data_IF_278757636338
#
_entry.id   IF_278757636338
#
_cell.length_a   1.000
_cell.length_b   1.000
_cell.length_c   1.000
_cell.angle_alpha   90.00
_cell.angle_beta   90.00
_cell.angle_gamma   90.00
#
_symmetry.space_group_name_H-M   'P 1'
#
loop_
_entity.id
_entity.type
_entity.pdbx_description
1 polymer ?
#
# COMPACT_ATOMS: atom_id res chain seq x y z
N UNK A 1 11.30 -17.44 14.46
CA UNK A 1 10.91 -16.70 15.29
C UNK A 1 11.61 -15.33 15.61
N UNK A 2 12.86 -15.44 15.92
CA UNK A 2 13.67 -14.46 16.43
C UNK A 2 13.63 -12.57 15.37
N UNK A 3 13.70 -13.91 14.27
CA UNK A 3 13.97 -12.81 12.78
C UNK A 3 12.42 -12.07 12.54
N UNK A 4 11.49 -12.28 12.63
CA UNK A 4 9.90 -11.80 12.36
C UNK A 4 9.98 -10.36 13.52
N UNK A 5 9.78 -11.32 14.95
CA UNK A 5 9.90 -10.25 15.87
C UNK A 5 10.63 -8.95 15.79
N UNK A 6 11.78 -8.81 15.52
CA UNK A 6 12.60 -7.84 15.38
C UNK A 6 11.81 -6.83 14.30
N UNK A 7 11.74 -6.90 13.24
CA UNK A 7 11.12 -5.89 12.72
C UNK A 7 9.55 -5.08 12.96
N UNK A 8 9.06 -5.93 13.92
CA UNK A 8 7.80 -5.56 14.38
C UNK A 8 7.75 -4.70 15.25
N UNK A 9 9.08 -4.31 15.87
CA UNK A 9 8.65 -3.39 16.79
C UNK A 9 9.51 -2.30 16.58
N UNK A 10 7.95 -1.37 16.15
CA UNK A 10 8.18 0.35 15.77
C UNK A 10 8.47 0.83 17.09
N UNK A 11 9.05 1.58 16.27
CA UNK A 11 9.80 2.92 17.78
C UNK A 11 8.38 3.82 17.54
N UNK A 12 8.10 3.99 18.89
CA UNK A 12 6.78 5.05 19.19
C UNK A 12 7.19 6.43 19.16
N UNK A 13 8.13 6.55 18.48
CA UNK A 13 8.39 8.35 18.52
C UNK A 13 8.07 8.15 17.27
N UNK A 14 8.27 7.12 15.88
CA UNK A 14 8.79 7.72 14.52
C UNK A 14 6.69 7.56 14.14
N UNK A 15 6.16 6.50 14.81
CA UNK A 15 4.71 6.58 14.63
C UNK A 15 4.04 7.63 15.33
N UNK A 16 4.02 8.11 16.33
CA UNK A 16 3.65 9.51 16.47
C UNK A 16 3.89 10.57 15.94
N UNK A 17 5.21 11.20 15.12
CA UNK A 17 5.11 11.73 14.38
C UNK A 17 4.63 11.41 12.93
N UNK A 18 4.65 10.01 12.41
CA UNK A 18 3.54 10.02 10.97
C UNK A 18 2.31 10.09 11.23
N UNK A 19 1.65 9.77 12.45
CA UNK A 19 0.27 9.75 12.53
C UNK A 19 -0.06 11.09 13.17
N UNK A 20 0.94 12.13 13.34
CA UNK A 20 0.16 13.32 13.52
C UNK A 20 0.58 14.20 12.28
N UNK A 21 1.46 13.90 11.73
CA UNK A 21 1.32 14.75 10.23
C UNK A 21 0.01 14.26 9.25
N UNK A 22 -0.47 12.44 9.31
CA UNK A 22 -1.55 12.49 9.10
C UNK A 22 -2.81 13.20 9.39
N UNK A 23 -2.69 13.26 10.61
CA UNK A 23 -3.96 13.76 11.26
C UNK A 23 -3.90 15.07 11.09
N UNK A 24 -3.08 16.15 10.81
CA UNK A 24 -3.33 17.61 10.16
C UNK A 24 -3.68 17.46 8.55
N UNK A 25 -3.13 16.40 7.92
CA UNK A 25 -3.61 16.57 6.43
C UNK A 25 -5.01 16.03 6.36
N UNK A 26 -5.59 15.25 6.98
CA UNK A 26 -6.69 14.93 7.44
C UNK A 26 -7.69 16.04 7.54
N UNK A 27 -7.31 16.68 9.13
CA UNK A 27 -7.62 17.81 9.54
C UNK A 27 -8.06 19.25 8.72
N UNK A 28 -7.06 19.00 7.92
CA UNK A 28 -7.17 20.09 6.77
C UNK A 28 -7.79 20.42 5.59
N UNK A 29 -8.69 19.09 5.57
CA UNK A 29 -9.64 18.85 4.49
C UNK A 29 -10.38 19.83 3.42
N UNK A 30 -10.16 20.37 2.61
CA UNK A 30 -10.39 20.84 1.42
C UNK A 30 -11.77 20.60 0.62
N UNK A 31 -13.35 21.20 1.06
CA UNK A 31 -14.13 21.14 0.17
C UNK A 31 -13.44 21.35 -1.07
N UNK A 32 -13.51 20.93 -1.83
CA UNK A 32 -13.65 21.12 -3.96
C UNK A 32 -14.92 21.20 -3.89
N UNK A 33 -15.34 21.86 -5.11
CA UNK A 33 -16.19 22.44 -5.89
C UNK A 33 -16.49 21.59 -7.16
N UNK A 34 -15.40 20.74 -7.60
CA UNK A 34 -15.70 19.66 -8.37
C UNK A 34 -14.82 18.16 -7.93
N UNK A 35 -16.04 17.62 -6.91
CA UNK A 35 -15.93 16.33 -6.92
C UNK A 35 -16.01 15.15 -8.47
N UNK A 36 -14.61 14.71 -8.04
CA UNK A 36 -14.02 13.66 -9.40
C UNK A 36 -13.63 12.96 -9.11
N UNK A 37 -13.25 10.97 -9.56
CA UNK A 37 -12.63 10.54 -9.40
C UNK A 37 -12.19 9.63 -10.21
N UNK A 38 -10.67 9.36 -10.23
CA UNK A 38 -9.70 8.06 -11.68
C UNK A 38 -9.23 7.29 -10.88
N UNK A 39 -9.01 6.68 -11.51
CA UNK A 39 -8.91 5.13 -11.28
C UNK A 39 -7.45 5.17 -12.55
N UNK A 40 -6.08 5.12 -12.31
CA UNK A 40 -5.38 4.59 -13.34
C UNK A 40 -4.48 3.03 -12.82
N UNK A 41 -4.88 2.20 -13.87
CA UNK A 41 -4.02 1.18 -14.16
C UNK A 41 -2.66 1.53 -14.09
N UNK A 42 -1.85 0.78 -12.95
CA UNK A 42 -0.38 0.40 -13.36
C UNK A 42 0.56 -0.69 -13.17
N UNK A 43 -0.63 -1.86 -13.13
CA UNK A 43 -0.04 -3.19 -12.93
C UNK A 43 -1.34 -3.85 -13.11
N UNK A 44 -1.38 -5.13 -13.28
CA UNK A 44 -2.17 -6.26 -12.84
C UNK A 44 -3.31 -6.68 -14.05
N UNK A 45 -3.19 -5.60 -15.40
CA UNK A 45 -4.47 -5.49 -16.02
C UNK A 45 -3.95 -6.59 -17.19
N UNK A 46 -4.92 -7.61 -17.62
CA UNK A 46 -4.51 -8.73 -18.56
C UNK A 46 -3.39 -9.46 -18.57
N UNK A 47 -3.10 -9.16 -16.94
CA UNK A 47 -1.79 -9.98 -16.89
C UNK A 47 -1.84 -10.58 -15.41
N UNK A 48 -1.04 -11.46 -14.92
CA UNK A 48 -0.64 -12.13 -13.80
C UNK A 48 0.16 -11.38 -12.66
N UNK A 49 0.02 -11.34 -11.43
CA UNK A 49 1.58 -10.34 -11.13
C UNK A 49 1.25 -8.86 -11.10
N UNK A 50 2.28 -8.00 -10.47
CA UNK A 50 2.11 -6.66 -10.51
C UNK A 50 0.97 -6.09 -10.01
N UNK A 51 -0.22 -6.16 -9.07
CA UNK A 51 -1.36 -5.39 -9.10
C UNK A 51 -1.01 -4.33 -8.28
N UNK A 52 -1.65 -3.05 -9.29
CA UNK A 52 -1.71 -1.99 -8.81
C UNK A 52 -2.34 -1.20 -9.20
N UNK A 53 -2.72 -0.15 -8.93
CA UNK A 53 -3.99 0.80 -9.04
C UNK A 53 -3.59 2.37 -8.24
N UNK A 54 -3.83 3.20 -9.24
CA UNK A 54 -3.90 4.78 -8.24
C UNK A 54 -4.92 5.35 -8.50
N UNK A 55 -5.98 5.36 -7.62
CA UNK A 55 -6.66 6.00 -7.18
C UNK A 55 -6.51 7.75 -6.64
N UNK A 56 -7.59 8.61 -7.93
CA UNK A 56 -6.53 10.11 -7.82
C UNK A 56 -8.27 10.86 -7.15
N UNK A 57 -8.52 11.67 -6.61
CA UNK A 57 -9.72 12.58 -6.43
C UNK A 57 -9.05 14.22 -6.38
N UNK A 58 -9.46 15.42 -6.30
CA UNK A 58 -9.02 16.59 -6.31
C UNK A 58 -8.18 16.59 -4.93
N UNK A 59 -8.02 16.26 -3.84
CA UNK A 59 -6.96 16.28 -3.16
C UNK A 59 -6.22 15.40 -2.38
N UNK A 60 -6.48 13.74 -2.82
CA UNK A 60 -5.74 12.61 -2.57
C UNK A 60 -5.24 12.06 -3.46
N UNK A 61 -4.31 11.43 -3.23
CA UNK A 61 -4.01 10.24 -4.42
C UNK A 61 -3.45 8.67 -3.14
N UNK A 62 -4.44 7.70 -3.69
CA UNK A 62 -3.94 6.33 -2.89
C UNK A 62 -3.63 5.07 -4.01
N UNK A 63 -2.45 4.85 -3.60
CA UNK A 63 -2.14 3.66 -4.40
C UNK A 63 -2.95 2.15 -3.71
N UNK A 64 -3.52 1.72 -4.57
CA UNK A 64 -4.18 0.37 -4.37
C UNK A 64 -3.24 -0.95 -4.87
N UNK A 65 -2.86 -1.57 -3.96
CA UNK A 65 -1.73 -2.84 -4.17
C UNK A 65 -0.50 -1.89 -4.66
N UNK A 66 0.39 -2.90 -4.63
CA UNK A 66 2.01 -2.58 -5.11
C UNK A 66 2.78 -4.08 -4.96
N UNK A 67 2.29 -4.98 -6.32
CA UNK A 67 2.31 -5.69 -6.52
C UNK A 67 3.71 -6.27 -7.22
N UNK A 68 4.45 -7.40 -7.35
CA UNK A 68 5.31 -8.03 -7.96
C UNK A 68 4.98 -8.98 -9.07
N UNK A 69 5.64 -9.18 -10.39
CA UNK A 69 5.45 -10.25 -11.07
C UNK A 69 6.84 -11.12 -10.47
N UNK A 70 6.55 -12.17 -9.91
CA UNK A 70 7.67 -13.29 -10.06
C UNK A 70 8.05 -13.80 -10.65
N UNK A 71 7.24 -13.93 -11.55
CA UNK A 71 7.54 -15.44 -12.76
C UNK A 71 8.65 -14.27 -13.92
N UNK A 72 8.33 -12.84 -13.96
CA UNK A 72 9.09 -12.40 -14.73
C UNK A 72 10.14 -12.74 -15.42
N UNK A 73 10.80 -12.95 -16.71
CA UNK A 73 11.77 -13.01 -16.77
C UNK A 73 12.83 -11.39 -16.62
N UNK A 74 12.20 -10.38 -16.48
CA UNK A 74 12.75 -8.98 -16.44
C UNK A 74 12.07 -8.08 -16.05
N UNK A 75 13.15 -7.13 -15.43
CA UNK A 75 12.60 -5.72 -14.83
C UNK A 75 11.62 -5.65 -15.23
N UNK A 76 11.33 -4.92 -16.79
CA UNK A 76 10.17 -3.90 -16.82
C UNK A 76 8.99 -4.45 -17.15
N UNK A 77 8.96 -6.15 -17.16
CA UNK A 77 7.46 -6.93 -16.59
C UNK A 77 7.32 -7.55 -14.83
N UNK A 78 8.48 -6.88 -14.03
CA UNK A 78 8.57 -7.72 -12.72
C UNK A 78 8.33 -6.45 -11.81
N UNK A 79 7.86 -5.49 -12.36
CA UNK A 79 7.03 -4.05 -11.23
C UNK A 79 6.28 -3.30 -12.35
N UNK A 80 5.35 -2.60 -11.09
CA UNK A 80 4.40 -1.59 -11.63
C UNK A 80 4.63 -1.11 -12.49
N UNK A 81 3.73 0.27 -13.31
CA UNK A 81 4.70 1.06 -14.49
C UNK A 81 4.59 2.29 -13.50
N UNK A 82 5.56 3.03 -13.01
CA UNK A 82 5.32 3.91 -12.50
C UNK A 82 5.29 5.38 -12.67
N UNK A 83 6.35 5.17 -14.30
CA UNK A 83 6.26 6.02 -15.20
C UNK A 83 5.33 6.76 -15.52
N UNK A 84 4.34 7.58 -15.25
CA UNK A 84 3.09 8.01 -15.73
C UNK A 84 2.84 9.31 -14.85
N UNK A 85 2.34 10.31 -15.52
CA UNK A 85 2.45 11.51 -15.59
C UNK A 85 1.36 11.81 -14.69
N UNK A 86 0.29 11.16 -13.89
CA UNK A 86 -0.33 10.87 -12.72
C UNK A 86 0.23 10.36 -11.46
N UNK A 87 1.46 9.77 -11.75
CA UNK A 87 1.97 9.01 -10.17
C UNK A 87 3.46 9.93 -10.07
N UNK A 88 3.08 10.61 -8.69
CA UNK A 88 4.06 11.29 -8.21
C UNK A 88 4.76 10.59 -6.50
N UNK A 89 5.45 9.99 -6.18
CA UNK A 89 6.14 9.33 -5.09
C UNK A 89 5.40 10.21 -3.67
N UNK A 90 5.90 11.72 -3.68
CA UNK A 90 5.76 12.97 -3.12
C UNK A 90 4.46 13.35 -2.93
N UNK A 91 3.44 12.94 -3.74
CA UNK A 91 2.07 13.04 -3.74
C UNK A 91 1.40 11.93 -3.23
N UNK A 92 1.55 11.18 -3.37
CA UNK A 92 0.85 9.81 -2.30
C UNK A 92 0.84 9.82 -0.92
N UNK A 93 -0.59 10.02 -0.76
CA UNK A 93 -0.67 10.02 0.46
C UNK A 93 -0.84 8.87 1.48
N UNK A 94 -1.48 7.43 0.66
CA UNK A 94 -1.73 5.94 1.18
C UNK A 94 -1.42 5.44 0.56
N UNK A 95 -1.20 4.05 0.93
CA UNK A 95 -1.08 2.76 0.19
C UNK A 95 -2.38 1.91 0.95
N UNK A 96 -2.75 1.32 0.12
CA UNK A 96 -3.72 0.13 0.74
C UNK A 96 -3.40 -1.34 0.25
N UNK A 97 -3.25 -2.10 1.08
CA UNK A 97 -2.57 -3.29 0.78
C UNK A 97 -4.10 -4.37 0.93
N UNK A 98 -4.45 -4.64 -0.12
CA UNK A 98 -5.51 -6.34 -0.19
C UNK A 98 -5.52 -7.30 0.65
N UNK A 99 -4.33 -7.78 0.23
CA UNK A 99 -3.89 -9.50 1.11
C UNK A 99 -2.56 -9.65 0.60
N UNK A 100 -2.04 -10.39 1.34
CA UNK A 100 -0.19 -10.71 1.53
C UNK A 100 0.29 -11.12 0.47
N UNK A 101 -0.25 -11.39 -1.00
CA UNK A 101 0.71 -12.18 -1.66
C UNK A 101 1.46 -11.04 -2.15
N UNK A 102 2.52 -11.60 -2.59
CA UNK A 102 3.91 -10.51 -3.24
C UNK A 102 3.14 -10.19 -4.68
N UNK A 103 2.14 -10.49 -5.55
CA UNK A 103 1.97 -10.30 -6.70
C UNK A 103 0.65 -8.72 -6.16
N UNK A 104 0.14 -8.77 -4.83
CA UNK A 104 -0.16 -7.44 -4.67
C UNK A 104 0.52 -6.45 -3.50
N UNK A 105 1.86 -7.27 -2.92
CA UNK A 105 2.05 -6.50 -1.47
C UNK A 105 3.73 -6.24 -2.24
N UNK A 106 4.35 -7.42 -3.16
CA UNK A 106 5.74 -7.53 -3.17
C UNK A 106 6.65 -6.17 -3.43
N UNK A 107 6.10 -5.08 -4.07
CA UNK A 107 6.55 -3.79 -4.47
C UNK A 107 6.58 -2.65 -3.99
N UNK A 108 5.96 -2.92 -2.48
CA UNK A 108 6.05 -1.83 -1.35
C UNK A 108 6.46 -1.53 -0.58
N UNK A 109 7.77 -2.31 -0.10
CA UNK A 109 9.28 -1.86 0.62
C UNK A 109 10.03 -0.90 -0.62
N UNK A 110 9.45 -1.11 -1.81
CA UNK A 110 10.37 -0.14 -3.02
C UNK A 110 9.88 1.20 -3.03
N UNK A 111 8.97 1.67 -2.83
CA UNK A 111 7.95 2.97 -2.37
C UNK A 111 8.76 3.57 -1.60
N UNK A 112 9.66 2.90 -0.35
CA UNK A 112 10.10 3.80 0.68
C UNK A 112 11.52 3.59 0.67
N UNK A 113 11.73 2.84 -0.68
CA UNK A 113 13.12 3.12 -0.86
C UNK A 113 13.49 4.15 -2.01
N UNK A 114 12.13 4.82 -2.48
CA UNK A 114 12.50 6.14 -3.24
C UNK A 114 12.20 7.75 -2.69
N UNK A 115 11.62 7.06 -1.09
CA UNK A 115 11.38 8.28 -0.30
C UNK A 115 9.65 8.51 -0.09
N UNK A 116 9.24 7.61 -0.48
CA UNK A 116 7.80 7.42 0.23
C UNK A 116 8.05 7.53 1.96
N UNK A 117 7.14 8.41 2.81
CA UNK A 117 7.17 8.73 4.20
C UNK A 117 5.18 8.16 4.75
N UNK A 118 4.29 8.25 3.82
CA UNK A 118 2.83 7.84 4.18
C UNK A 118 3.00 6.82 4.76
N UNK A 119 1.61 6.13 5.49
CA UNK A 119 0.78 5.15 5.57
C UNK A 119 0.97 4.06 4.76
N UNK A 120 0.85 2.79 5.18
CA UNK A 120 0.46 1.96 4.67
C UNK A 120 -1.39 1.64 5.52
N UNK A 121 -2.02 0.97 4.49
CA UNK A 121 -3.67 0.60 5.68
C UNK A 121 -3.56 -0.62 5.08
N UNK A 122 -4.29 -1.90 5.68
CA UNK A 122 -4.10 -3.49 5.93
C UNK A 122 -4.56 -3.75 6.88
N UNK A 123 -5.43 -5.25 6.74
CA UNK A 123 -5.75 -5.66 7.95
C UNK A 123 -4.22 -6.42 8.88
N UNK A 124 -4.66 -6.94 10.38
CA UNK A 124 -3.44 -7.22 10.78
C UNK A 124 -2.20 -8.45 10.94
N UNK A 125 -3.36 -9.48 9.85
CA UNK A 125 -2.62 -10.49 9.60
C UNK A 125 -2.18 -10.17 8.05
N UNK A 126 -2.68 -9.37 7.52
CA UNK A 126 -2.15 -9.08 5.99
C UNK A 126 -0.85 -8.79 6.48
N UNK A 127 -0.85 -7.64 7.50
CA UNK A 127 0.49 -6.76 7.90
C UNK A 127 1.43 -8.16 7.76
N UNK A 128 1.04 -8.97 8.99
CA UNK A 128 2.09 -9.51 9.85
C UNK A 128 2.70 -10.82 8.51
N UNK A 129 1.62 -11.17 7.57
CA UNK A 129 2.44 -12.61 6.37
C UNK A 129 3.13 -11.44 5.56
N UNK A 130 2.51 -10.16 4.91
CA UNK A 130 3.29 -9.50 4.24
C UNK A 130 4.53 -9.64 4.60
N UNK A 131 5.06 -9.04 5.65
CA UNK A 131 6.36 -9.14 6.39
C UNK A 131 7.05 -10.45 6.09
N UNK A 132 6.55 -11.45 6.33
CA UNK A 132 7.38 -12.64 6.60
C UNK A 132 8.08 -12.93 4.58
N UNK A 133 6.56 -12.57 3.57
CA UNK A 133 6.80 -13.29 2.82
C UNK A 133 7.85 -11.92 1.66
N UNK A 134 7.98 -10.79 2.38
CA UNK A 134 8.82 -9.74 1.72
C UNK A 134 10.56 -10.11 2.13
N UNK A 135 10.31 -10.18 3.49
CA UNK A 135 11.64 -11.35 3.91
C UNK A 135 12.13 -12.15 3.03
N UNK A 136 11.63 -13.37 3.22
CA UNK A 136 11.38 -14.59 2.24
C UNK A 136 12.06 -14.70 1.09
N UNK A 137 11.32 -13.58 0.29
CA UNK A 137 11.48 -13.49 -0.89
C UNK A 137 13.09 -12.34 -1.28
N UNK A 138 13.42 -11.44 -0.71
CA UNK A 138 14.31 -11.07 -0.55
C UNK A 138 15.82 -11.78 -0.05
N UNK A 139 15.65 -13.20 0.82
CA UNK A 139 16.26 -14.07 1.24
C UNK A 139 16.35 -15.09 -0.42
N UNK A 140 15.47 -15.40 -0.95
CA UNK A 140 15.54 -15.90 -2.09
C UNK A 140 16.48 -14.98 -3.35
N UNK A 141 15.92 -13.82 -3.49
CA UNK A 141 16.42 -13.02 -5.22
C UNK A 141 18.19 -12.79 -4.21
N UNK A 142 18.49 -12.99 -3.18
CA UNK A 142 20.05 -12.70 -3.12
C UNK A 142 21.15 -14.13 -3.25
N UNK A 143 19.91 -15.35 -2.42
CA UNK A 143 20.59 -16.75 -2.54
C UNK A 143 20.88 -17.35 -4.60
N UNK A 144 19.92 -16.62 -5.56
CA UNK A 144 19.79 -16.66 -6.79
C UNK A 144 20.62 -15.78 -7.52
N UNK A 145 21.09 -14.76 -7.00
CA UNK A 145 21.87 -13.80 -7.56
C UNK A 145 21.12 -12.91 -8.63
N UNK A 146 19.81 -12.83 -7.35
CA UNK A 146 19.06 -11.40 -8.88
C UNK A 146 19.17 -10.49 -7.35
N UNK A 147 19.59 -9.72 -7.07
CA UNK A 147 19.44 -9.00 -5.79
C UNK A 147 18.20 -7.78 -6.02
N UNK A 148 17.46 -7.77 -5.37
CA UNK A 148 15.73 -6.77 -5.59
C UNK A 148 16.55 -5.43 -5.27
N UNK A 149 16.06 -4.18 -5.81
CA UNK A 149 16.35 -2.72 -5.60
C UNK A 149 15.94 -2.45 -4.11
N UNK A 150 15.41 -3.09 -3.06
CA UNK A 150 14.95 -3.10 -2.20
C UNK A 150 15.91 -3.84 -0.42
N UNK A 151 15.90 -3.40 0.39
CA UNK A 151 16.47 -4.40 1.30
C UNK A 151 15.77 -4.10 2.75
N UNK A 152 15.93 -5.05 3.64
CA UNK A 152 15.41 -5.68 4.92
C UNK A 152 15.23 -3.89 5.75
N UNK A 153 15.84 -3.12 5.66
CA UNK A 153 15.36 -1.80 6.35
C UNK A 153 14.25 -1.10 5.86
N UNK A 154 14.18 -1.40 4.32
CA UNK A 154 13.00 -1.06 3.29
C UNK A 154 11.44 -1.70 3.88
N UNK A 155 11.35 -2.74 4.28
CA UNK A 155 10.46 -3.72 4.91
C UNK A 155 10.44 -3.12 6.18
N UNK A 156 11.19 -3.08 7.19
CA UNK A 156 11.11 -2.31 8.64
C UNK A 156 10.33 -1.44 8.36
N UNK A 157 10.61 0.39 7.29
CA UNK A 157 10.62 1.21 7.29
C UNK A 157 9.18 0.48 6.98
N UNK A 158 8.25 -0.02 6.00
CA UNK A 158 7.09 -0.23 5.33
C UNK A 158 5.88 -0.70 6.89
N UNK A 159 6.91 -1.65 7.30
CA UNK A 159 6.36 -2.03 8.83
C UNK A 159 5.60 -1.03 9.75
N UNK A 160 6.75 -0.37 10.07
CA UNK A 160 6.58 0.86 10.69
C UNK A 160 5.70 1.83 10.54
N UNK A 161 5.74 1.91 9.04
CA UNK A 161 3.95 2.73 8.74
C UNK A 161 3.18 2.08 8.41
N UNK A 162 2.65 0.61 8.85
CA UNK A 162 1.49 0.05 8.55
C UNK A 162 0.53 0.85 9.60
N UNK A 163 -0.57 0.71 9.21
CA UNK A 163 -1.86 1.23 10.31
C UNK A 163 -2.71 0.18 10.06
N UNK A 164 -2.93 -0.84 11.01
CA UNK A 164 -4.13 -2.03 11.02
C UNK A 164 -5.58 -1.64 10.87
N UNK A 165 -6.32 -1.96 10.53
CA UNK A 165 -7.77 -1.71 10.43
C UNK A 165 -8.42 -3.30 10.98
N UNK A 166 -9.51 -2.75 11.76
CA UNK A 166 -9.72 -4.05 11.89
C UNK A 166 -11.28 -3.87 10.69
N UNK A 167 -12.02 -5.10 10.35
CA UNK A 167 -13.31 -5.49 9.31
C UNK A 167 -14.43 -4.56 9.90
N UNK A 168 -15.12 -3.77 8.77
CA UNK A 168 -16.27 -2.42 9.14
C UNK A 168 -15.72 -1.79 9.74
N UNK A 169 -14.30 -1.10 10.52
CA UNK A 169 -13.85 0.20 10.84
C UNK A 169 -13.89 1.25 9.56
N UNK A 170 -14.13 2.10 9.85
CA UNK A 170 -14.35 3.26 8.96
C UNK A 170 -13.00 3.86 9.38
N UNK A 171 -12.43 4.23 8.69
CA UNK A 171 -11.01 5.04 8.89
C UNK A 171 -10.77 6.26 7.88
N UNK A 172 -10.73 7.75 8.14
CA UNK A 172 -10.39 8.63 7.32
C UNK A 172 -9.05 8.40 6.88
N UNK A 173 -8.58 7.99 5.70
CA UNK A 173 -6.96 7.94 5.23
C UNK A 173 -6.86 8.86 4.55
N UNK A 174 -7.21 9.90 3.93
CA UNK A 174 -6.60 11.09 3.19
C UNK A 174 -7.80 12.48 3.56
N UNK A 175 -7.60 13.25 2.82
CA UNK A 175 -8.41 14.76 3.38
C UNK A 175 -9.99 14.26 2.71
N UNK A 176 -10.13 13.67 1.98
CA UNK A 176 -11.52 13.36 1.14
C UNK A 176 -12.18 11.79 0.69
N UNK A 177 -11.02 10.97 1.50
CA UNK A 177 -11.49 9.52 1.50
C UNK A 177 -11.28 8.96 3.04
N UNK A 178 -12.34 7.94 2.96
CA UNK A 178 -12.43 7.15 3.99
C UNK A 178 -12.58 5.60 3.19
N UNK A 179 -11.60 4.71 4.11
CA UNK A 179 -11.76 3.49 4.16
C UNK A 179 -12.37 2.48 4.55
N UNK A 180 -13.20 1.38 4.54
CA UNK A 180 -13.36 0.30 5.22
C UNK A 180 -13.16 -1.16 4.65
N UNK A 181 -12.58 -1.71 5.42
CA UNK A 181 -12.12 -3.01 4.64
C UNK A 181 -12.90 -4.07 4.85
N UNK A 182 -13.44 -4.93 4.22
CA UNK A 182 -14.36 -6.10 4.48
C UNK A 182 -13.44 -7.30 4.29
N UNK A 183 -13.90 -8.73 4.78
CA UNK A 183 -13.65 -9.87 4.22
C UNK A 183 -13.66 -10.34 3.23
N UNK A 184 -12.71 -10.60 2.20
CA UNK A 184 -12.61 -11.20 0.79
C UNK A 184 -12.71 -12.33 0.99
N UNK A 185 -12.59 -13.48 1.67
CA UNK A 185 -12.38 -14.75 1.82
C UNK A 185 -11.40 -15.65 1.55
N UNK A 186 -10.76 -14.67 0.53
CA UNK A 186 -9.35 -15.19 -0.10
C UNK A 186 -8.28 -15.71 0.84
N UNK A 187 -7.36 -15.09 1.46
CA UNK A 187 -6.52 -15.65 2.42
C UNK A 187 -6.55 -15.07 3.54
N UNK A 188 -5.91 -15.13 4.77
CA UNK A 188 -5.94 -14.59 5.86
C UNK A 188 -5.82 -13.42 6.31
N UNK A 189 -6.68 -12.26 6.31
CA UNK A 189 -6.67 -11.38 6.27
C UNK A 189 -7.16 -10.44 5.13
N UNK A 190 -7.20 -11.29 4.47
CA UNK A 190 -7.56 -10.20 2.73
C UNK A 190 -9.40 -9.50 2.91
N UNK A 191 -8.74 -8.68 2.02
CA UNK A 191 -9.78 -7.47 2.35
C UNK A 191 -10.51 -7.06 0.85
N UNK A 192 -11.51 -6.64 0.98
CA UNK A 192 -12.31 -5.66 0.24
C UNK A 192 -12.13 -4.36 0.55
N UNK A 193 -11.56 -3.71 -0.27
CA UNK A 193 -11.53 -2.21 0.23
C UNK A 193 -12.37 -1.25 0.07
N UNK A 194 -13.41 -1.00 0.78
CA UNK A 194 -14.14 0.45 -0.08
C UNK A 194 -13.95 1.60 0.27
N UNK A 195 -13.93 2.26 -0.23
CA UNK A 195 -13.67 3.97 -0.23
C UNK A 195 -14.93 4.86 -0.45
N UNK A 196 -15.24 5.32 0.31
CA UNK A 196 -16.14 6.96 0.34
C UNK A 196 -15.15 7.67 -0.44
N UNK A 197 -15.41 8.66 -1.22
CA UNK A 197 -14.07 10.23 -2.05
C UNK A 197 -15.35 10.78 -1.90
N UNK A 198 -14.94 12.10 -1.87
CA UNK A 198 -15.65 13.23 -1.85
C UNK A 198 -16.67 13.75 -1.13
N UNK A 199 -16.79 13.24 0.47
CA UNK A 199 -18.26 13.40 1.40
C UNK A 199 -19.27 12.54 0.80
N UNK A 200 -19.01 11.28 0.23
CA UNK A 200 -19.93 10.25 -0.55
C UNK A 200 -20.30 10.55 -1.73
N UNK A 201 -19.54 11.90 -2.57
CA UNK A 201 -19.74 11.71 -4.12
C UNK A 201 -19.91 10.56 -4.70
N UNK A 202 -18.68 9.63 -4.66
CA UNK A 202 -18.25 8.99 -5.19
C UNK A 202 -17.66 7.76 -4.28
N UNK A 203 -17.89 6.30 -4.81
CA UNK A 203 -17.84 4.98 -4.12
C UNK A 203 -16.72 4.01 -4.95
N UNK A 204 -16.12 3.38 -4.37
CA UNK A 204 -14.90 2.80 -4.87
C UNK A 204 -15.01 1.50 -4.09
N UNK A 205 -15.14 -0.06 -4.89
CA UNK A 205 -14.86 -0.90 -4.18
C UNK A 205 -13.61 -1.49 -5.17
N UNK A 206 -12.53 -2.16 -4.20
CA UNK A 206 -11.68 -2.71 -4.75
C UNK A 206 -11.57 -3.60 -3.94
N UNK A 207 -11.56 -5.15 -4.72
CA UNK A 207 -11.57 -6.44 -4.07
C UNK A 207 -10.46 -7.32 -4.41
N UNK A 208 -8.92 -6.87 -4.60
CA UNK A 208 -7.98 -7.31 -4.48
C UNK A 208 -7.63 -8.31 -5.56
#
# INVERSE_FOLDING_TARGET
IGKIRTPLKISSKDRKKMLQCLGRQIHQGTKHPNDWARVTSMGGFKDVGRSSMLLQSPTSRVLLDGGVNVAASDNKNAFPYLNVPEFSIEELDAVIISHAHLDHCGFVPYLYHYGYEGPIYCTTPTRDLTTLLQLDHLDIAHREGNPLPFNVKHVQKAIKHTITLDYGEVTDISPDIRLTLHNAGHSLGSAISHMHIGDGAHNLVYTG
#
